data_IF_877266856184
#
_entry.id   IF_877266856184
#
_cell.length_a   1.000
_cell.length_b   1.000
_cell.length_c   1.000
_cell.angle_alpha   90.00
_cell.angle_beta   90.00
_cell.angle_gamma   90.00
#
_symmetry.space_group_name_H-M   'P 1'
#
loop_
_entity.id
_entity.type
_entity.pdbx_description
1 polymer ?
#
# COMPACT_ATOMS: atom_id res chain seq x y z
N UNK A 1 -36.10 40.27 -34.13
CA UNK A 1 -37.54 40.93 -34.22
C UNK A 1 -37.93 40.53 -33.04
N UNK A 2 -37.84 41.75 -31.60
CA UNK A 2 -38.90 42.30 -31.41
C UNK A 2 -37.62 43.62 -30.85
N UNK A 3 -37.57 44.79 -31.48
CA UNK A 3 -37.28 46.41 -30.93
C UNK A 3 -38.56 47.13 -30.35
N UNK A 4 -38.74 47.51 -29.43
CA UNK A 4 -39.19 49.16 -29.49
C UNK A 4 -38.54 49.36 -28.19
N UNK A 5 -38.04 50.77 -28.04
CA UNK A 5 -38.37 52.04 -27.74
C UNK A 5 -38.60 52.53 -26.13
N UNK A 6 -37.90 53.15 -25.76
CA UNK A 6 -38.45 54.53 -25.65
C UNK A 6 -37.00 55.80 -25.40
N UNK A 7 -36.74 56.65 -26.23
CA UNK A 7 -36.59 58.11 -25.96
C UNK A 7 -37.99 58.56 -25.62
N UNK A 8 -37.62 59.65 -24.64
CA UNK A 8 -37.10 61.27 -25.04
C UNK A 8 -37.08 62.41 -23.10
N UNK A 9 -36.06 63.09 -23.31
CA UNK A 9 -36.15 64.25 -22.99
C UNK A 9 -35.82 64.36 -21.63
N UNK A 10 -35.00 65.80 -21.32
CA UNK A 10 -34.59 66.73 -21.82
C UNK A 10 -33.06 67.73 -21.37
N UNK A 11 -32.01 68.03 -22.08
CA UNK A 11 -31.73 69.28 -22.40
C UNK A 11 -31.03 70.40 -21.22
N UNK A 12 -29.94 69.99 -21.90
CA UNK A 12 -29.22 71.43 -21.27
C UNK A 12 -27.85 72.10 -22.72
N UNK A 13 -28.17 73.46 -23.27
CA UNK A 13 -27.32 73.74 -24.13
C UNK A 13 -25.60 74.15 -23.57
N UNK A 14 -24.71 73.67 -23.93
CA UNK A 14 -23.52 74.27 -23.64
C UNK A 14 -22.74 74.78 -25.02
N UNK A 15 -23.27 75.92 -25.74
CA UNK A 15 -22.48 76.60 -26.71
C UNK A 15 -21.38 77.06 -26.09
N UNK A 16 -20.02 76.39 -26.47
CA UNK A 16 -18.56 76.80 -26.12
C UNK A 16 -17.82 76.27 -26.53
N UNK A 17 -17.67 76.43 -28.13
CA UNK A 17 -16.11 76.34 -29.18
C UNK A 17 -15.10 77.03 -28.57
N UNK A 18 -14.27 76.95 -27.95
CA UNK A 18 -12.58 77.61 -27.38
C UNK A 18 -11.85 76.16 -28.23
N UNK A 19 -11.41 76.72 -29.55
CA UNK A 19 -10.41 75.90 -29.95
C UNK A 19 -9.65 76.50 -29.15
N UNK A 20 -8.99 74.92 -28.58
CA UNK A 20 -7.07 75.20 -28.05
C UNK A 20 -6.39 74.04 -28.67
N UNK A 21 -5.00 73.90 -29.03
CA UNK A 21 -4.08 73.65 -30.08
C UNK A 21 -3.88 72.12 -30.85
N UNK A 22 -4.25 72.18 -31.63
CA UNK A 22 -3.87 70.75 -32.73
C UNK A 22 -2.55 70.19 -32.29
N UNK A 23 -2.32 70.08 -31.25
CA UNK A 23 -0.30 69.27 -30.97
C UNK A 23 -0.18 68.80 -29.82
N UNK A 24 -1.26 68.47 -28.82
CA UNK A 24 -1.31 67.49 -27.70
C UNK A 24 -2.05 66.02 -27.72
N UNK A 25 -2.70 65.67 -28.58
CA UNK A 25 -4.09 65.20 -28.51
C UNK A 25 -3.40 64.06 -29.06
N UNK A 26 -2.70 63.79 -30.16
CA UNK A 26 -2.21 62.31 -30.47
C UNK A 26 -1.52 61.40 -29.18
N UNK A 27 -0.87 62.30 -28.28
CA UNK A 27 0.28 61.62 -27.06
C UNK A 27 -0.56 61.33 -26.26
N UNK A 28 -1.38 62.35 -25.78
CA UNK A 28 -2.56 62.03 -24.79
C UNK A 28 -3.43 60.46 -24.64
N UNK A 29 -4.04 60.65 -26.47
CA UNK A 29 -4.68 59.10 -26.69
C UNK A 29 -3.71 58.15 -26.61
N UNK A 30 -2.45 58.00 -26.85
CA UNK A 30 -1.55 57.08 -26.34
C UNK A 30 -1.60 56.80 -25.27
N UNK A 31 -0.87 57.80 -24.26
CA UNK A 31 -0.96 57.67 -23.30
C UNK A 31 -2.17 57.09 -21.93
N UNK A 32 -3.30 57.33 -22.72
CA UNK A 32 -4.60 56.77 -22.17
C UNK A 32 -5.12 54.99 -22.62
N UNK A 33 -4.66 55.14 -24.27
CA UNK A 33 -4.44 53.08 -24.51
C UNK A 33 -3.27 52.41 -23.95
N UNK A 34 -2.39 52.97 -23.75
CA UNK A 34 -1.03 52.64 -22.67
C UNK A 34 -1.76 51.93 -21.56
N UNK A 35 -1.99 53.12 -20.45
CA UNK A 35 -2.72 53.12 -19.26
C UNK A 35 -3.86 51.77 -19.21
N UNK A 36 -4.96 52.03 -20.04
CA UNK A 36 -6.13 50.87 -20.38
C UNK A 36 -5.25 49.68 -20.51
N UNK A 37 -4.31 49.70 -21.45
CA UNK A 37 -4.41 48.03 -22.18
C UNK A 37 -3.20 47.29 -21.30
N UNK A 38 -3.25 48.01 -19.55
CA UNK A 38 -2.95 46.89 -18.78
C UNK A 38 -3.93 46.26 -18.07
N UNK A 39 -5.11 46.90 -18.14
CA UNK A 39 -6.20 46.27 -16.85
C UNK A 39 -6.72 45.34 -17.85
N UNK A 40 -5.88 43.67 -17.72
CA UNK A 40 -5.78 42.14 -17.77
C UNK A 40 -7.76 42.31 -17.44
N UNK A 41 -8.74 41.86 -17.62
CA UNK A 41 -9.94 41.38 -16.94
C UNK A 41 -9.52 39.66 -16.97
N UNK A 42 -8.79 39.39 -15.33
CA UNK A 42 -8.94 38.53 -14.82
C UNK A 42 -10.34 37.98 -14.27
N UNK A 43 -10.14 36.78 -14.59
CA UNK A 43 -11.46 36.15 -14.13
C UNK A 43 -10.99 34.87 -13.41
N UNK A 44 -12.03 33.64 -13.30
CA UNK A 44 -11.57 32.32 -12.83
C UNK A 44 -9.84 31.73 -12.96
N UNK A 45 -9.59 31.52 -12.17
CA UNK A 45 -8.11 31.14 -12.05
C UNK A 45 -8.03 30.78 -10.96
N UNK A 46 -6.25 29.86 -11.15
CA UNK A 46 -5.86 29.44 -9.86
C UNK A 46 -6.50 27.81 -9.74
N UNK A 47 -7.11 27.11 -10.52
CA UNK A 47 -7.93 26.19 -10.39
C UNK A 47 -6.93 24.75 -9.89
N UNK A 48 -7.11 24.53 -8.97
CA UNK A 48 -6.37 22.55 -8.44
C UNK A 48 -6.86 22.52 -8.02
N UNK A 49 -7.19 20.59 -8.48
CA UNK A 49 -6.98 19.70 -8.08
C UNK A 49 -6.52 18.62 -7.74
N UNK A 50 -7.33 17.97 -6.41
CA UNK A 50 -6.48 17.41 -5.20
C UNK A 50 -7.27 15.87 -5.00
N UNK A 51 -6.34 15.31 -5.96
CA UNK A 51 -7.10 13.77 -5.94
C UNK A 51 -5.98 12.69 -5.45
N UNK A 52 -6.37 11.97 -4.44
CA UNK A 52 -5.39 11.25 -4.19
C UNK A 52 -4.76 10.13 -5.02
N UNK A 53 -3.30 9.38 -5.00
CA UNK A 53 -2.37 9.15 -6.09
C UNK A 53 -2.93 7.34 -5.70
N UNK A 54 -3.33 7.05 -4.82
CA UNK A 54 -3.53 5.33 -4.35
C UNK A 54 -4.10 5.58 -3.19
N UNK A 55 -5.54 4.56 -3.29
CA UNK A 55 -6.73 4.37 -2.18
C UNK A 55 -6.55 2.84 -2.24
N UNK A 56 -6.72 1.90 -0.89
CA UNK A 56 -7.26 0.97 -0.90
C UNK A 56 -8.52 0.36 -1.52
N UNK A 57 -8.87 -0.51 -1.92
CA UNK A 57 -10.23 -1.37 -2.02
C UNK A 57 -10.77 -1.21 -1.05
N UNK A 58 -12.17 -0.83 -0.96
CA UNK A 58 -13.32 -0.49 -0.19
C UNK A 58 -12.98 1.27 0.82
N UNK A 59 -12.03 1.46 0.70
CA UNK A 59 -12.14 2.46 1.18
C UNK A 59 -13.18 3.78 0.45
N UNK A 60 -13.05 5.34 1.63
CA UNK A 60 -13.22 6.30 0.98
C UNK A 60 -12.78 7.19 0.39
N UNK A 61 -13.03 7.73 -1.08
CA UNK A 61 -12.06 8.92 -2.09
C UNK A 61 -12.56 9.97 -1.88
N UNK A 62 -11.96 11.14 -1.32
CA UNK A 62 -12.15 12.45 -1.39
C UNK A 62 -11.18 12.94 -2.64
N UNK A 63 -11.98 13.72 -3.48
CA UNK A 63 -11.75 14.23 -4.63
C UNK A 63 -11.78 16.05 -4.03
N UNK A 64 -11.15 16.56 -4.30
CA UNK A 64 -10.81 18.57 -4.07
C UNK A 64 -11.05 19.19 -5.61
N UNK A 65 -11.66 20.05 -5.43
CA UNK A 65 -11.17 20.62 -6.36
C UNK A 65 -11.32 22.29 -5.94
N UNK A 66 -10.18 22.95 -6.19
CA UNK A 66 -10.42 24.23 -5.40
C UNK A 66 -9.89 25.34 -6.28
N UNK A 67 -10.59 27.01 -6.67
CA UNK A 67 -10.27 27.49 -7.50
C UNK A 67 -10.65 29.85 -6.86
N UNK A 68 -10.60 30.28 -7.46
CA UNK A 68 -10.52 31.22 -7.13
C UNK A 68 -11.24 32.69 -8.56
N UNK A 69 -12.31 33.31 -7.87
CA UNK A 69 -12.52 33.98 -8.22
C UNK A 69 -13.00 35.48 -8.29
N UNK A 70 -12.77 36.37 -9.10
CA UNK A 70 -13.00 37.96 -9.00
C UNK A 70 -13.92 37.74 -8.21
N UNK A 71 -14.32 39.58 -7.48
CA UNK A 71 -15.24 40.16 -6.52
C UNK A 71 -16.30 40.32 -7.57
N UNK A 72 -16.25 40.53 -8.62
CA UNK A 72 -17.87 40.49 -9.38
C UNK A 72 -18.05 38.86 -10.05
N UNK A 73 -17.21 38.09 -10.34
CA UNK A 73 -17.62 36.67 -10.98
C UNK A 73 -18.27 35.67 -9.63
N UNK A 74 -19.58 35.56 -10.78
CA UNK A 74 -20.54 34.35 -9.72
C UNK A 74 -19.23 33.09 -10.61
N UNK A 75 -19.59 31.68 -9.82
CA UNK A 75 -19.90 30.73 -9.90
C UNK A 75 -21.19 29.98 -10.88
N UNK A 76 -20.78 29.84 -12.04
CA UNK A 76 -21.80 28.76 -13.05
C UNK A 76 -22.15 27.26 -12.28
N UNK A 77 -20.61 27.11 -12.78
CA UNK A 77 -21.05 25.35 -12.48
C UNK A 77 -19.57 24.75 -12.17
N UNK A 78 -19.71 23.29 -11.10
CA UNK A 78 -18.70 22.74 -11.23
C UNK A 78 -18.99 20.98 -11.35
N UNK A 79 -17.88 20.55 -12.39
CA UNK A 79 -18.58 19.50 -13.03
C UNK A 79 -17.48 18.48 -12.77
N UNK A 80 -17.55 17.28 -12.45
CA UNK A 80 -17.05 16.21 -12.02
C UNK A 80 -17.01 15.45 -13.14
N UNK A 81 -15.78 14.79 -13.79
CA UNK A 81 -15.56 14.24 -14.75
C UNK A 81 -14.92 12.56 -14.68
N UNK A 82 -15.31 11.21 -14.81
CA UNK A 82 -14.60 9.87 -14.83
C UNK A 82 -14.12 9.59 -16.03
N UNK A 83 -13.16 9.80 -16.61
CA UNK A 83 -12.65 10.00 -18.15
C UNK A 83 -13.73 10.60 -18.92
N UNK A 84 -14.57 10.64 -19.59
CA UNK A 84 -15.15 11.56 -20.36
C UNK A 84 -16.77 11.11 -19.94
N UNK A 85 -17.32 10.98 -19.21
CA UNK A 85 -18.54 10.62 -18.29
C UNK A 85 -18.97 11.82 -17.04
N UNK A 86 -19.79 12.47 -17.27
CA UNK A 86 -19.92 13.00 -15.85
C UNK A 86 -20.76 12.03 -14.71
N UNK A 87 -20.23 12.53 -13.49
CA UNK A 87 -20.74 11.60 -12.40
C UNK A 87 -21.69 12.22 -11.31
N UNK A 88 -21.14 13.95 -11.60
CA UNK A 88 -21.12 14.45 -10.53
C UNK A 88 -21.16 16.30 -10.86
N UNK A 89 -22.51 16.83 -10.62
CA UNK A 89 -22.24 18.37 -10.85
C UNK A 89 -22.93 19.17 -9.58
N UNK A 90 -22.73 20.50 -9.66
CA UNK A 90 -23.12 21.76 -8.69
C UNK A 90 -23.41 22.58 -9.54
N UNK A 91 -24.27 23.47 -9.29
CA UNK A 91 -25.12 24.30 -9.85
C UNK A 91 -25.68 25.31 -8.71
N UNK A 92 -25.25 26.31 -8.15
CA UNK A 92 -25.19 27.34 -7.30
C UNK A 92 -27.00 27.36 -7.47
N UNK A 93 -26.85 28.13 -8.13
CA UNK A 93 -28.41 28.85 -8.97
C UNK A 93 -29.97 27.57 -9.34
N UNK A 94 -29.62 26.04 -9.36
CA UNK A 94 -30.25 25.44 -9.24
C UNK A 94 -31.06 24.63 -7.65
N UNK A 95 -32.37 24.48 -7.64
CA UNK A 95 -32.22 23.57 -6.58
C UNK A 95 -32.85 22.11 -6.78
N UNK A 96 -32.30 20.49 -6.49
CA UNK A 96 -31.28 20.77 -5.28
C UNK A 96 -29.67 21.54 -6.36
N UNK A 97 -28.92 21.97 -5.83
CA UNK A 97 -27.78 22.60 -5.83
C UNK A 97 -26.81 21.20 -7.00
N UNK A 98 -27.15 20.21 -6.19
CA UNK A 98 -26.46 18.98 -6.77
C UNK A 98 -27.10 18.41 -7.73
N UNK A 99 -26.54 17.70 -8.51
CA UNK A 99 -26.26 16.21 -9.18
C UNK A 99 -25.79 15.42 -9.43
N UNK A 100 -26.08 13.90 -9.39
CA UNK A 100 -25.45 13.07 -9.42
C UNK A 100 -25.81 12.12 -10.59
N UNK A 101 -25.06 11.76 -11.56
CA UNK A 101 -24.98 10.87 -12.91
C UNK A 101 -24.91 9.87 -12.01
N UNK A 102 -25.91 8.22 -12.48
CA UNK A 102 -25.42 6.93 -12.45
C UNK A 102 -23.95 6.63 -12.82
N UNK A 103 -22.63 6.01 -12.71
CA UNK A 103 -21.82 5.57 -13.50
C UNK A 103 -21.39 4.53 -12.82
N UNK A 104 -21.10 3.20 -13.29
CA UNK A 104 -20.87 2.14 -12.99
C UNK A 104 -19.68 2.31 -11.83
N UNK A 105 -19.48 1.43 -10.86
CA UNK A 105 -18.43 1.60 -10.12
C UNK A 105 -18.14 2.93 -8.88
N UNK A 106 -18.61 4.29 -9.19
CA UNK A 106 -18.57 5.15 -8.26
C UNK A 106 -19.96 5.34 -7.91
N UNK A 107 -19.94 5.12 -6.47
CA UNK A 107 -20.99 5.78 -5.23
C UNK A 107 -20.46 7.35 -4.52
N UNK A 108 -21.65 8.02 -5.16
CA UNK A 108 -21.24 9.54 -4.59
C UNK A 108 -21.94 9.54 -3.08
N UNK A 109 -21.54 9.87 -2.33
CA UNK A 109 -21.99 10.35 -0.94
C UNK A 109 -22.36 11.75 -0.98
N UNK A 110 -23.72 12.22 -1.22
CA UNK A 110 -23.95 13.76 -1.83
C UNK A 110 -24.46 13.79 -0.21
N UNK A 111 -24.07 13.80 1.14
CA UNK A 111 -24.23 14.26 2.04
C UNK A 111 -22.94 15.05 2.44
N UNK A 112 -21.92 14.27 2.09
CA UNK A 112 -20.48 14.79 2.00
C UNK A 112 -19.49 15.47 1.31
N UNK A 113 -20.32 15.62 -0.08
CA UNK A 113 -20.42 15.92 -1.86
C UNK A 113 -20.92 17.58 -1.16
N UNK A 114 -20.35 18.86 -2.10
CA UNK A 114 -20.86 19.78 -2.19
C UNK A 114 -19.90 20.50 -3.57
N UNK A 115 -19.94 21.72 -3.19
CA UNK A 115 -19.00 22.65 -4.76
C UNK A 115 -17.78 22.51 -4.87
N UNK A 116 -16.70 22.07 -3.91
CA UNK A 116 -15.01 21.92 -3.84
C UNK A 116 -15.11 20.76 -3.62
N UNK A 117 -15.75 19.47 -3.00
CA UNK A 117 -15.56 18.55 -2.28
C UNK A 117 -16.54 17.31 -2.88
N UNK A 118 -15.93 16.46 -3.91
CA UNK A 118 -16.80 15.31 -3.90
C UNK A 118 -16.00 14.01 -3.23
N UNK A 119 -17.09 12.95 -2.57
CA UNK A 119 -16.73 12.06 -1.70
C UNK A 119 -17.54 10.88 -2.41
N UNK A 120 -16.78 9.94 -2.68
CA UNK A 120 -16.83 8.62 -3.15
C UNK A 120 -16.72 7.62 -2.10
N UNK A 121 -17.51 6.54 -1.94
CA UNK A 121 -17.95 5.50 -1.11
C UNK A 121 -17.10 4.60 -1.73
N UNK A 122 -16.59 3.51 -0.70
CA UNK A 122 -16.61 2.19 -1.23
C UNK A 122 -15.94 1.95 -2.56
N UNK A 123 -14.38 2.03 -2.67
CA UNK A 123 -13.70 2.25 -3.93
C UNK A 123 -13.76 0.69 -4.04
N UNK A 124 -13.84 0.99 -5.43
CA UNK A 124 -13.64 -0.65 -6.09
C UNK A 124 -12.71 -0.43 -7.89
N UNK A 125 -11.78 -1.58 -7.81
CA UNK A 125 -11.13 -1.76 -9.26
C UNK A 125 -11.09 -0.68 -10.49
N UNK A 126 -12.92 -0.82 -10.95
CA UNK A 126 -13.08 -0.06 -11.83
C UNK A 126 -13.10 1.52 -11.59
N UNK A 127 -13.03 2.08 -10.22
CA UNK A 127 -12.69 3.32 -9.93
C UNK A 127 -11.43 3.90 -10.92
N UNK A 128 -10.44 3.06 -10.65
CA UNK A 128 -9.12 3.46 -10.86
C UNK A 128 -9.32 4.00 -12.61
N UNK A 129 -8.29 5.60 -12.36
CA UNK A 129 -7.89 6.03 -13.53
C UNK A 129 -8.13 7.59 -13.70
N UNK A 130 -8.07 8.58 -14.38
CA UNK A 130 -8.18 10.06 -14.44
C UNK A 130 -9.78 10.53 -13.89
N UNK A 131 -9.61 11.39 -12.95
CA UNK A 131 -10.68 12.30 -12.79
C UNK A 131 -10.48 13.78 -13.13
N UNK A 132 -11.26 14.24 -13.74
CA UNK A 132 -11.24 15.94 -14.61
C UNK A 132 -12.15 16.75 -13.43
N UNK A 133 -11.88 17.71 -12.88
CA UNK A 133 -12.34 18.85 -12.34
C UNK A 133 -12.23 20.29 -12.89
N UNK A 134 -14.17 20.38 -13.82
CA UNK A 134 -14.45 21.74 -14.41
C UNK A 134 -14.84 22.60 -13.95
N UNK A 135 -14.53 24.09 -13.83
CA UNK A 135 -15.22 24.87 -13.04
C UNK A 135 -15.26 25.98 -14.55
N UNK A 136 -17.09 26.34 -14.34
CA UNK A 136 -16.97 27.55 -15.22
C UNK A 136 -17.97 28.60 -14.39
N UNK A 137 -17.39 30.09 -14.66
CA UNK A 137 -17.82 30.90 -14.18
C UNK A 137 -19.05 31.63 -14.67
N UNK A 138 -19.50 32.62 -14.79
CA UNK A 138 -21.09 32.97 -15.07
C UNK A 138 -20.77 34.11 -15.96
N UNK A 139 -21.12 35.41 -16.03
CA UNK A 139 -21.47 36.01 -17.05
C UNK A 139 -20.43 37.34 -15.42
N UNK A 140 -19.41 38.10 -16.63
CA UNK A 140 -18.87 37.86 -17.55
C UNK A 140 -18.18 37.77 -18.63
N UNK A 141 -17.92 37.33 -18.07
CA UNK A 141 -16.41 36.33 -18.50
C UNK A 141 -16.81 34.99 -19.26
N UNK A 142 -17.62 34.04 -18.40
CA UNK A 142 -18.39 32.58 -19.05
C UNK A 142 -16.88 32.09 -19.02
N UNK A 143 -15.68 32.37 -18.34
CA UNK A 143 -14.02 31.27 -18.10
C UNK A 143 -14.72 30.01 -17.39
N UNK A 144 -14.09 29.45 -18.25
CA UNK A 144 -14.01 27.75 -17.74
C UNK A 144 -12.45 27.35 -17.81
N UNK A 145 -11.94 26.91 -16.53
CA UNK A 145 -10.83 26.19 -16.36
C UNK A 145 -11.00 24.13 -16.04
N UNK A 146 -10.05 24.24 -16.21
CA UNK A 146 -10.35 22.49 -16.13
C UNK A 146 -9.02 21.89 -16.08
N UNK A 147 -8.86 21.07 -14.60
CA UNK A 147 -7.90 19.78 -14.21
C UNK A 147 -7.95 18.92 -13.89
N UNK A 148 -7.06 18.23 -14.15
CA UNK A 148 -7.07 16.61 -14.06
C UNK A 148 -6.43 15.58 -13.41
N UNK A 149 -6.54 14.74 -12.73
CA UNK A 149 -5.04 13.94 -11.67
C UNK A 149 -5.77 12.79 -11.66
N UNK A 150 -4.88 11.41 -11.64
CA UNK A 150 -4.84 10.10 -11.59
C UNK A 150 -5.09 9.68 -10.33
N UNK A 151 -6.18 8.35 -10.35
CA UNK A 151 -6.59 7.52 -9.05
C UNK A 151 -6.17 6.77 -9.13
N UNK A 152 -5.11 5.97 -8.50
CA UNK A 152 -4.92 4.32 -8.39
C UNK A 152 -6.01 3.58 -7.58
N UNK A 153 -6.37 2.50 -7.73
CA UNK A 153 -6.89 1.52 -6.54
C UNK A 153 -6.32 0.37 -5.91
N UNK A 154 -5.73 -0.04 -5.25
CA UNK A 154 -5.13 -0.73 -4.20
C UNK A 154 -5.30 -1.91 -3.93
N UNK A 155 -5.53 -2.89 -4.57
CA UNK A 155 -5.48 -4.33 -4.22
C UNK A 155 -4.14 -5.10 -3.39
N UNK A 156 -4.02 -4.63 -2.11
CA UNK A 156 -2.92 -5.45 -1.30
C UNK A 156 -2.49 -6.72 -1.61
N UNK A 157 -1.64 -7.51 -1.32
CA UNK A 157 -1.11 -8.88 -1.41
C UNK A 157 -1.93 -9.62 -0.33
N UNK A 158 -2.48 -10.80 -0.35
CA UNK A 158 -3.08 -11.79 0.90
C UNK A 158 -1.91 -11.60 1.92
N UNK A 159 -0.62 -11.70 1.72
CA UNK A 159 0.27 -12.40 2.52
C UNK A 159 1.74 -11.15 2.71
N UNK A 160 2.46 -11.39 3.31
CA UNK A 160 3.47 -10.39 3.23
C UNK A 160 4.50 -11.31 2.07
N UNK A 161 6.04 -10.69 2.08
CA UNK A 161 6.99 -11.18 0.92
C UNK A 161 7.49 -12.55 1.37
N UNK A 162 8.04 -13.57 0.53
CA UNK A 162 8.56 -14.57 1.26
C UNK A 162 10.23 -14.33 0.64
N UNK A 163 11.26 -14.68 1.38
CA UNK A 163 12.60 -14.81 0.93
C UNK A 163 13.36 -15.91 1.06
N UNK A 164 14.19 -16.18 0.44
CA UNK A 164 14.46 -17.80 0.38
C UNK A 164 15.94 -17.38 -0.28
N UNK A 165 17.26 -18.11 0.26
CA UNK A 165 18.22 -17.96 -0.05
C UNK A 165 19.05 -19.16 -0.50
N UNK A 166 19.80 -19.35 -1.95
CA UNK A 166 20.29 -20.55 -2.10
C UNK A 166 21.10 -21.53 -0.63
N UNK A 167 21.70 -21.06 0.44
CA UNK A 167 22.10 -21.87 1.46
C UNK A 167 21.76 -21.20 2.57
N UNK A 168 21.60 -22.10 3.59
CA UNK A 168 21.42 -21.74 5.04
C UNK A 168 22.41 -20.53 5.55
N UNK A 169 23.93 -20.55 5.34
CA UNK A 169 24.72 -19.86 5.48
C UNK A 169 25.82 -19.55 4.52
N UNK A 170 26.58 -18.36 5.22
CA UNK A 170 27.71 -17.98 4.36
C UNK A 170 29.02 -17.38 4.82
N UNK A 171 29.62 -17.82 4.22
CA UNK A 171 31.49 -17.29 4.62
C UNK A 171 31.85 -16.10 3.76
N UNK A 172 33.04 -15.03 4.22
CA UNK A 172 33.53 -14.04 3.84
C UNK A 172 34.33 -14.88 2.00
N UNK A 173 33.69 -14.29 1.59
CA UNK A 173 34.49 -14.25 -0.13
C UNK A 173 33.22 -15.46 -1.00
N UNK A 174 32.44 -15.87 -0.22
CA UNK A 174 30.91 -16.38 -1.02
C UNK A 174 30.25 -15.43 -1.66
N UNK A 175 29.58 -15.94 -2.51
CA UNK A 175 28.69 -15.46 -3.28
C UNK A 175 27.12 -15.81 -2.74
N UNK A 176 26.73 -14.73 -2.04
CA UNK A 176 24.74 -14.82 -1.37
C UNK A 176 24.26 -14.78 -2.75
N UNK A 177 23.52 -15.45 -3.15
CA UNK A 177 22.02 -15.32 -3.51
C UNK A 177 20.70 -15.81 -3.18
N UNK A 178 19.99 -14.83 -3.26
CA UNK A 178 18.68 -14.65 -2.47
C UNK A 178 17.49 -14.37 -3.69
N UNK A 179 16.86 -14.85 -3.70
CA UNK A 179 15.16 -14.56 -4.18
C UNK A 179 14.27 -14.46 -3.13
N UNK A 180 13.59 -13.04 -3.65
CA UNK A 180 12.18 -12.68 -2.77
C UNK A 180 11.29 -12.60 -3.71
N UNK A 181 9.84 -12.92 -3.12
CA UNK A 181 8.55 -12.70 -3.94
C UNK A 181 7.74 -12.47 -2.79
N UNK A 182 6.66 -11.69 -3.78
CA UNK A 182 5.21 -11.03 -2.87
C UNK A 182 4.31 -11.59 -3.82
N UNK A 183 2.96 -11.68 -2.76
CA UNK A 183 2.07 -12.51 -4.00
C UNK A 183 1.66 -11.32 -4.66
N UNK A 184 0.56 -12.04 -5.36
CA UNK A 184 0.10 -11.58 -6.50
C UNK A 184 -0.84 -9.90 -6.13
N UNK A 185 -0.57 -9.03 -6.19
CA UNK A 185 -1.72 -7.54 -6.02
C UNK A 185 -1.47 -6.75 -7.24
N UNK A 186 -2.18 -5.31 -7.20
CA UNK A 186 -2.26 -4.65 -8.05
C UNK A 186 -2.67 -3.40 -7.27
N UNK A 187 -1.62 -2.48 -7.82
CA UNK A 187 -0.44 -3.00 -8.82
C UNK A 187 0.60 -3.66 -8.56
N UNK A 188 1.61 -4.35 -8.79
CA UNK A 188 2.57 -5.43 -8.11
C UNK A 188 3.16 -4.43 -7.11
N UNK A 189 3.75 -4.96 -6.35
CA UNK A 189 4.27 -4.81 -5.38
C UNK A 189 6.29 -4.42 -5.54
N UNK A 190 6.40 -2.97 -5.04
CA UNK A 190 7.86 -2.72 -5.27
C UNK A 190 8.75 -3.61 -4.49
N UNK A 191 9.50 -4.20 -5.01
CA UNK A 191 10.42 -4.82 -4.23
C UNK A 191 11.47 -4.45 -3.86
N UNK A 192 12.38 -4.35 -2.55
CA UNK A 192 13.14 -4.00 -2.32
C UNK A 192 14.35 -4.73 -1.28
N UNK A 193 15.66 -4.77 -1.60
CA UNK A 193 16.48 -5.80 -0.61
C UNK A 193 17.44 -3.91 0.41
N UNK A 194 17.42 -5.24 1.31
CA UNK A 194 18.40 -4.59 2.56
C UNK A 194 19.18 -5.31 3.14
N UNK A 195 20.56 -4.77 3.32
CA UNK A 195 21.36 -5.50 3.82
C UNK A 195 22.36 -4.94 5.33
N UNK A 196 21.47 -5.44 6.37
CA UNK A 196 21.58 -4.94 7.35
C UNK A 196 21.07 -3.47 7.83
N UNK A 197 19.68 -3.28 6.55
CA UNK A 197 19.10 -2.26 6.90
C UNK A 197 20.12 -0.91 6.01
N UNK A 198 20.53 -0.94 5.00
CA UNK A 198 20.83 -0.48 4.06
C UNK A 198 20.60 -0.96 2.38
N UNK A 199 19.97 -0.17 2.09
CA UNK A 199 19.58 -0.73 0.55
C UNK A 199 20.49 -1.22 -0.11
N UNK A 200 20.16 -2.17 -1.10
CA UNK A 200 21.22 -2.85 -1.69
C UNK A 200 20.53 -2.98 -3.44
N UNK A 201 21.35 -3.23 -4.27
CA UNK A 201 20.92 -3.05 -5.72
C UNK A 201 20.35 -4.38 -6.22
N UNK A 202 19.28 -4.54 -7.20
CA UNK A 202 18.78 -5.94 -7.74
C UNK A 202 19.34 -5.97 -9.00
N UNK A 203 19.28 -7.61 -8.57
CA UNK A 203 20.00 -8.10 -10.36
C UNK A 203 19.11 -8.27 -11.25
N UNK A 204 17.43 -8.65 -10.81
CA UNK A 204 16.43 -8.72 -11.50
C UNK A 204 15.72 -8.84 -10.74
N UNK A 205 14.11 -7.98 -11.45
CA UNK A 205 12.96 -7.82 -10.86
C UNK A 205 12.27 -8.10 -12.43
N UNK A 206 11.33 -9.05 -11.85
CA UNK A 206 10.16 -9.65 -13.17
C UNK A 206 8.81 -9.38 -12.11
N UNK A 207 7.48 -9.13 -13.08
CA UNK A 207 6.23 -9.47 -12.01
C UNK A 207 5.71 -11.08 -13.04
N UNK A 208 6.53 -12.17 -12.20
CA UNK A 208 6.55 -13.47 -12.67
C UNK A 208 7.40 -14.33 -11.89
N UNK A 209 6.94 -15.68 -11.30
CA UNK A 209 7.44 -16.30 -10.16
C UNK A 209 8.58 -16.96 -11.02
N UNK A 210 9.57 -17.68 -10.40
CA UNK A 210 10.73 -18.59 -11.11
C UNK A 210 10.02 -19.71 -10.81
N UNK A 211 10.06 -20.45 -11.48
CA UNK A 211 9.61 -21.85 -11.82
C UNK A 211 9.77 -23.00 -10.42
N UNK A 212 10.93 -22.68 -9.83
CA UNK A 212 11.32 -23.77 -8.24
C UNK A 212 10.88 -22.93 -7.35
N UNK A 213 10.21 -21.51 -7.06
CA UNK A 213 9.75 -21.12 -6.38
C UNK A 213 8.62 -21.37 -5.87
N UNK A 214 7.97 -21.78 -4.58
CA UNK A 214 7.20 -22.49 -3.90
C UNK A 214 6.50 -21.62 -2.45
N UNK A 215 5.31 -21.62 -2.01
CA UNK A 215 5.08 -21.04 -1.33
C UNK A 215 4.60 -22.02 -0.39
N UNK A 216 4.94 -21.77 0.95
CA UNK A 216 4.52 -22.45 2.39
C UNK A 216 2.99 -23.03 2.20
N UNK A 217 2.24 -24.11 2.21
CA UNK A 217 1.05 -24.23 2.46
C UNK A 217 0.77 -23.53 3.40
N UNK A 218 -0.54 -22.65 3.23
CA UNK A 218 -1.03 -22.08 4.34
C UNK A 218 -1.90 -22.97 5.68
N UNK A 219 -1.34 -22.62 6.79
CA UNK A 219 -1.11 -23.76 7.90
C UNK A 219 -2.84 -23.95 8.10
N UNK A 220 -3.16 -25.61 7.58
CA UNK A 220 -4.79 -26.10 7.70
C UNK A 220 -5.24 -25.54 9.14
N UNK A 221 -6.04 -24.59 9.61
CA UNK A 221 -7.26 -24.79 10.02
C UNK A 221 -7.28 -25.76 10.71
N UNK A 222 -7.03 -25.94 11.84
CA UNK A 222 -7.58 -27.12 12.35
C UNK A 222 -9.30 -27.27 12.74
N UNK A 223 -9.69 -27.44 11.43
CA UNK A 223 -10.88 -27.79 12.06
C UNK A 223 -10.99 -29.29 12.57
N UNK A 224 -11.58 -28.95 14.07
CA UNK A 224 -11.55 -30.07 14.68
C UNK A 224 -12.87 -30.99 14.23
N UNK A 225 -12.70 -31.59 13.34
CA UNK A 225 -13.94 -32.57 13.00
C UNK A 225 -13.54 -33.63 13.68
N UNK A 226 -14.56 -33.60 14.73
CA UNK A 226 -14.81 -34.67 15.60
C UNK A 226 -15.89 -35.35 14.96
N UNK A 227 -14.92 -36.19 14.68
CA UNK A 227 -16.26 -37.77 13.84
C UNK A 227 -16.85 -38.45 15.33
N UNK A 228 -18.29 -38.18 14.94
CA UNK A 228 -19.08 -39.27 15.62
C UNK A 228 -19.76 -39.51 14.94
N UNK A 229 -20.18 -40.91 15.36
CA UNK A 229 -20.56 -41.97 14.17
C UNK A 229 -22.02 -41.75 14.74
N UNK A 230 -23.13 -42.37 13.83
CA UNK A 230 -24.85 -41.64 13.96
C UNK A 230 -25.29 -42.48 15.02
N UNK A 231 -26.52 -41.97 15.05
CA UNK A 231 -28.02 -42.53 15.92
C UNK A 231 -27.32 -43.22 17.30
N UNK A 232 -28.43 -41.75 18.43
CA UNK A 232 -29.56 -42.55 19.07
C UNK A 232 -30.65 -41.77 19.66
N UNK A 233 -31.75 -41.73 19.57
CA UNK A 233 -32.53 -40.43 20.67
C UNK A 233 -32.74 -40.83 21.98
N UNK A 234 -32.72 -39.88 22.50
CA UNK A 234 -33.41 -39.96 24.08
C UNK A 234 -32.63 -40.05 25.29
N UNK A 235 -32.38 -39.23 25.55
CA UNK A 235 -31.72 -39.44 27.13
C UNK A 235 -31.89 -38.26 28.09
N UNK A 236 -31.88 -37.56 29.27
CA UNK A 236 -31.98 -36.58 30.16
C UNK A 236 -31.20 -35.76 30.41
N UNK A 237 -31.42 -34.49 30.31
CA UNK A 237 -30.33 -33.43 31.55
C UNK A 237 -30.23 -33.93 32.63
N UNK A 238 -29.44 -34.17 33.24
CA UNK A 238 -29.19 -34.11 34.34
C UNK A 238 -27.91 -33.35 35.45
N UNK A 239 -27.88 -32.23 35.10
CA UNK A 239 -26.74 -31.31 36.11
C UNK A 239 -26.43 -32.15 37.52
N UNK A 240 -24.84 -32.28 37.22
CA UNK A 240 -24.14 -32.67 38.51
C UNK A 240 -23.04 -31.36 38.64
N UNK A 241 -23.07 -30.81 39.42
CA UNK A 241 -22.42 -29.54 40.14
C UNK A 241 -21.62 -30.16 41.52
N UNK A 242 -20.49 -30.58 41.15
CA UNK A 242 -19.53 -30.27 42.14
C UNK A 242 -17.83 -30.80 41.72
N UNK A 243 -17.50 -29.39 41.29
CA UNK A 243 -15.73 -29.43 41.63
C UNK A 243 -15.94 -27.62 41.08
N UNK A 244 -16.08 -26.67 42.27
CA UNK A 244 -15.58 -25.29 42.34
C UNK A 244 -14.32 -25.14 43.14
N UNK A 245 -13.52 -25.38 42.85
CA UNK A 245 -12.28 -25.15 44.09
C UNK A 245 -11.66 -23.56 43.54
N UNK A 246 -11.91 -22.72 44.24
CA UNK A 246 -11.57 -20.97 44.40
C UNK A 246 -9.96 -20.82 43.42
N UNK A 247 -10.53 -19.73 42.96
CA UNK A 247 -9.73 -19.26 42.07
C UNK A 247 -10.16 -17.52 42.18
N UNK A 248 -9.24 -17.12 43.18
CA UNK A 248 -9.86 -15.70 43.80
C UNK A 248 -10.14 -14.05 43.02
N UNK A 249 -10.83 -13.41 43.31
CA UNK A 249 -11.77 -12.73 42.76
C UNK A 249 -10.78 -11.36 42.26
N UNK A 250 -9.60 -11.23 42.50
CA UNK A 250 -8.82 -10.38 42.67
C UNK A 250 -8.10 -10.68 40.68
N UNK A 251 -8.26 -12.07 40.46
CA UNK A 251 -7.41 -12.15 38.88
C UNK A 251 -8.36 -11.35 37.79
N UNK A 252 -9.52 -11.47 38.14
CA UNK A 252 -10.82 -11.64 37.13
C UNK A 252 -11.02 -9.73 37.42
N UNK A 253 -10.63 -8.82 38.02
CA UNK A 253 -10.69 -7.84 38.04
C UNK A 253 -9.73 -6.47 37.09
N UNK A 254 -8.13 -7.09 36.69
CA UNK A 254 -7.57 -6.91 35.81
C UNK A 254 -7.22 -7.28 34.67
N UNK A 255 -8.33 -7.73 34.02
CA UNK A 255 -8.23 -8.31 33.18
C UNK A 255 -10.00 -8.07 32.47
N UNK A 256 -10.65 -7.49 32.96
CA UNK A 256 -11.68 -6.99 32.86
C UNK A 256 -11.99 -6.04 31.28
N UNK A 257 -10.95 -4.95 31.51
CA UNK A 257 -10.68 -4.07 30.55
C UNK A 257 -9.92 -4.13 29.01
N UNK A 258 -9.35 -5.67 29.27
CA UNK A 258 -8.50 -6.14 28.61
C UNK A 258 -9.80 -6.96 27.61
N UNK A 259 -11.05 -7.78 28.41
CA UNK A 259 -11.46 -8.55 27.06
C UNK A 259 -13.00 -7.79 26.90
N UNK A 260 -12.83 -6.59 27.05
CA UNK A 260 -14.20 -5.92 26.86
C UNK A 260 -13.75 -5.13 25.21
N UNK A 261 -12.64 -5.52 24.79
CA UNK A 261 -12.40 -4.87 23.70
C UNK A 261 -12.63 -5.90 22.40
N UNK A 262 -13.58 -6.41 21.71
CA UNK A 262 -13.43 -7.38 20.66
C UNK A 262 -12.01 -7.11 19.77
N UNK A 263 -11.96 -8.53 19.90
CA UNK A 263 -10.71 -8.28 18.33
C UNK A 263 -11.62 -7.80 17.17
N UNK A 264 -10.63 -6.93 16.74
CA UNK A 264 -11.10 -5.97 15.31
C UNK A 264 -10.62 -7.29 14.32
N UNK A 265 -11.45 -8.05 14.66
CA UNK A 265 -12.03 -9.13 13.17
C UNK A 265 -12.43 -8.24 11.91
N UNK A 266 -10.92 -7.44 11.57
CA UNK A 266 -11.14 -7.08 10.35
C UNK A 266 -11.73 -8.01 8.98
N UNK A 267 -13.59 -8.03 9.01
CA UNK A 267 -14.23 -8.39 8.34
C UNK A 267 -13.49 -7.79 7.06
N UNK A 268 -12.20 -8.32 6.01
CA UNK A 268 -12.30 -8.44 5.28
C UNK A 268 -13.50 -8.46 4.34
N UNK A 269 -13.99 -7.10 3.80
CA UNK A 269 -15.07 -6.95 3.15
C UNK A 269 -14.43 -7.71 1.98
N UNK A 270 -14.95 -8.94 1.97
CA UNK A 270 -15.15 -9.77 0.31
C UNK A 270 -15.84 -8.78 -1.06
N UNK A 271 -14.44 -8.20 -1.19
CA UNK A 271 -15.69 -7.21 -2.68
C UNK A 271 -15.59 -8.87 -3.38
N UNK A 272 -16.90 -9.04 -3.59
CA UNK A 272 -16.82 -9.77 -4.99
C UNK A 272 -15.94 -9.61 -6.45
N UNK A 273 -15.60 -10.51 -6.81
CA UNK A 273 -14.61 -9.29 -8.07
C UNK A 273 -16.10 -9.97 -9.24
N UNK A 274 -16.27 -8.74 -9.72
CA UNK A 274 -17.23 -8.57 -11.35
C UNK A 274 -16.32 -8.96 -12.15
N UNK A 275 -15.02 -9.06 -12.27
CA UNK A 275 -13.90 -9.27 -13.75
C UNK A 275 -13.05 -10.25 -13.41
N UNK A 276 -12.06 -10.01 -14.59
CA UNK A 276 -10.59 -10.56 -14.33
C UNK A 276 -9.95 -10.26 -13.34
N UNK A 277 -9.10 -11.50 -13.10
CA UNK A 277 -7.72 -11.12 -11.72
C UNK A 277 -6.96 -10.52 -12.53
N UNK A 278 -6.21 -9.60 -12.63
CA UNK A 278 -5.45 -8.78 -13.03
C UNK A 278 -4.21 -8.81 -12.07
N UNK A 279 -4.14 -9.21 -10.80
CA UNK A 279 -3.04 -9.43 -9.95
C UNK A 279 -1.91 -9.70 -10.66
N UNK A 280 -0.83 -9.11 -10.12
CA UNK A 280 0.44 -10.08 -10.72
C UNK A 280 1.57 -10.40 -9.70
N UNK A 281 1.84 -11.18 -9.41
CA UNK A 281 3.13 -11.40 -8.14
C UNK A 281 4.33 -10.21 -8.77
N UNK A 282 5.33 -10.51 -7.92
CA UNK A 282 6.59 -9.85 -7.80
C UNK A 282 7.76 -10.24 -7.42
N UNK A 283 8.50 -10.56 -8.02
CA UNK A 283 9.78 -11.88 -7.68
C UNK A 283 11.17 -10.77 -8.10
N UNK A 284 11.96 -10.95 -7.48
CA UNK A 284 13.35 -10.31 -7.29
C UNK A 284 14.45 -11.12 -6.89
N UNK A 285 15.25 -11.07 -7.47
CA UNK A 285 16.48 -11.72 -6.99
C UNK A 285 18.54 -10.61 -6.69
N UNK A 286 18.80 -11.30 -5.85
CA UNK A 286 20.06 -10.18 -5.62
C UNK A 286 20.69 -11.58 -5.21
N UNK A 287 22.52 -10.74 -5.61
CA UNK A 287 23.60 -11.57 -5.49
C UNK A 287 24.68 -10.83 -5.93
N UNK A 288 25.79 -11.37 -4.67
CA UNK A 288 26.83 -10.44 -4.44
C UNK A 288 27.91 -10.83 -3.25
N UNK A 289 29.41 -10.86 -3.68
CA UNK A 289 30.14 -11.12 -2.63
C UNK A 289 30.26 -10.76 -1.27
N UNK A 290 29.81 -11.72 -0.37
CA UNK A 290 30.10 -11.44 1.02
C UNK A 290 31.46 -10.78 1.79
N UNK A 291 31.46 -10.01 1.96
CA UNK A 291 32.49 -9.16 2.64
C UNK A 291 32.38 -9.35 4.02
N UNK A 292 33.68 -9.22 4.39
CA UNK A 292 34.08 -8.86 6.39
C UNK A 292 33.02 -7.75 6.64
N UNK A 293 33.12 -6.61 6.50
CA UNK A 293 32.11 -5.85 6.39
C UNK A 293 30.69 -6.00 6.88
N UNK A 294 29.90 -7.14 6.07
CA UNK A 294 28.54 -7.63 5.92
C UNK A 294 27.97 -8.06 6.98
N UNK A 295 29.08 -8.75 7.72
CA UNK A 295 28.75 -9.18 9.75
C UNK A 295 28.88 -8.04 10.46
N UNK A 296 27.45 -7.76 10.83
CA UNK A 296 27.30 -6.87 12.27
C UNK A 296 27.03 -7.59 13.05
N UNK A 297 28.29 -7.32 14.26
CA UNK A 297 28.25 -8.13 15.70
C UNK A 297 27.85 -9.69 15.44
N UNK A 298 28.44 -10.37 14.58
CA UNK A 298 28.75 -11.83 14.35
C UNK A 298 27.36 -12.36 13.20
N UNK A 299 26.86 -11.36 13.20
CA UNK A 299 25.43 -11.69 11.78
C UNK A 299 25.22 -11.21 10.49
N UNK A 300 24.87 -11.39 9.85
CA UNK A 300 24.53 -10.69 8.39
C UNK A 300 23.16 -11.02 8.22
N UNK A 301 22.39 -9.81 8.46
CA UNK A 301 20.56 -9.18 8.06
C UNK A 301 20.62 -9.24 6.62
N UNK A 302 19.58 -10.20 5.82
CA UNK A 302 19.16 -9.51 4.66
C UNK A 302 17.48 -9.48 4.65
N UNK A 303 17.19 -8.21 4.14
CA UNK A 303 15.64 -8.41 4.44
C UNK A 303 15.11 -7.46 3.12
N UNK A 304 13.85 -8.39 2.94
CA UNK A 304 13.16 -7.91 1.82
C UNK A 304 12.01 -7.13 2.08
N UNK A 305 12.01 -6.12 1.57
CA UNK A 305 10.54 -5.32 1.97
C UNK A 305 10.13 -5.51 0.86
N UNK A 306 8.16 -5.73 0.70
CA UNK A 306 7.79 -5.47 -0.58
C UNK A 306 6.26 -4.27 0.07
N UNK A 307 6.30 -3.33 -0.87
CA UNK A 307 5.64 -1.75 -0.99
C UNK A 307 5.02 -1.56 -1.73
N UNK A 308 3.92 -1.08 -1.43
CA UNK A 308 2.87 -0.31 -2.78
C UNK A 308 2.46 0.88 -2.69
N UNK A 309 2.99 2.36 -2.69
CA UNK A 309 2.56 3.52 -2.53
C UNK A 309 2.75 3.35 -0.69
N UNK A 310 2.51 4.35 0.05
CA UNK A 310 2.42 4.37 1.44
C UNK A 310 1.57 3.68 2.12
N UNK A 311 0.86 2.78 1.36
CA UNK A 311 -0.62 2.27 1.56
C UNK A 311 -0.48 0.90 2.32
N UNK A 312 0.54 0.09 1.33
CA UNK A 312 1.06 -1.36 2.02
C UNK A 312 2.67 -1.14 2.48
N UNK A 313 3.40 -2.21 3.26
CA UNK A 313 4.60 -2.23 3.35
C UNK A 313 4.59 -3.77 4.39
N UNK A 314 5.48 -4.69 3.83
CA UNK A 314 5.59 -5.82 4.72
C UNK A 314 7.53 -6.29 4.20
N UNK A 315 7.28 -6.98 5.34
CA UNK A 315 9.10 -7.39 5.13
C UNK A 315 9.39 -8.88 5.78
N UNK A 316 10.15 -9.15 4.88
CA UNK A 316 10.76 -10.96 5.17
C UNK A 316 12.08 -11.01 5.60
N UNK A 317 12.84 -11.19 6.47
CA UNK A 317 14.15 -10.87 6.96
C UNK A 317 15.02 -12.90 7.04
N UNK A 318 16.11 -12.93 6.48
CA UNK A 318 17.07 -13.80 7.00
C UNK A 318 18.04 -13.12 7.07
N UNK A 319 18.82 -14.08 8.77
CA UNK A 319 19.51 -14.14 9.50
C UNK A 319 20.68 -14.89 9.37
N UNK A 320 22.01 -14.85 8.66
CA UNK A 320 22.99 -15.72 8.68
C UNK A 320 23.90 -15.35 9.82
N UNK A 321 24.03 -16.10 10.64
CA UNK A 321 25.24 -16.08 11.44
C UNK A 321 27.01 -16.73 10.94
N UNK A 322 27.62 -16.10 11.46
CA UNK A 322 29.25 -16.20 11.10
C UNK A 322 29.51 -17.52 11.69
N UNK A 323 30.05 -18.24 10.83
CA UNK A 323 30.94 -19.83 11.58
C UNK A 323 31.77 -19.47 12.35
N UNK A 324 31.97 -19.84 13.81
CA UNK A 324 33.05 -20.29 14.33
C UNK A 324 33.38 -21.43 13.37
N UNK A 325 34.79 -21.05 13.16
CA UNK A 325 35.67 -22.08 12.82
C UNK A 325 35.68 -23.20 13.81
N UNK A 326 35.03 -24.48 13.68
CA UNK A 326 35.52 -25.58 14.77
C UNK A 326 37.00 -25.79 14.51
N UNK A 327 37.68 -25.51 15.81
CA UNK A 327 39.40 -25.47 16.25
C UNK A 327 39.01 -27.24 16.54
N UNK A 328 39.80 -27.82 15.74
CA UNK A 328 40.23 -29.55 15.97
C UNK A 328 41.18 -29.38 17.49
N UNK A 329 40.52 -30.06 18.28
CA UNK A 329 41.23 -30.24 19.63
C UNK A 329 42.11 -30.69 19.73
N UNK A 330 43.53 -30.28 19.72
CA UNK A 330 45.17 -30.59 19.66
C UNK A 330 45.13 -30.95 20.71
N UNK A 331 44.94 -32.13 21.18
CA UNK A 331 45.17 -33.30 22.61
C UNK A 331 45.79 -34.49 21.42
N UNK A 332 46.90 -34.05 21.33
CA UNK A 332 47.61 -35.17 20.64
C UNK A 332 47.68 -36.38 21.76
N UNK A 333 47.17 -37.54 20.86
CA UNK A 333 47.73 -38.76 21.34
C UNK A 333 49.01 -38.89 21.69
N UNK A 334 49.19 -38.73 22.92
CA UNK A 334 50.62 -39.30 23.78
C UNK A 334 51.40 -40.86 23.69
N UNK A 335 51.36 -41.79 22.36
CA UNK A 335 52.00 -43.00 22.90
C UNK A 335 52.46 -43.01 23.67
N UNK A 336 52.65 -43.82 24.86
CA UNK A 336 53.44 -43.89 26.29
C UNK A 336 53.23 -45.53 26.02
N UNK A 337 54.29 -46.31 25.15
CA UNK A 337 54.70 -47.89 25.08
C UNK A 337 55.78 -47.53 26.70
N UNK A 338 55.61 -48.03 27.78
CA UNK A 338 56.39 -48.09 28.79
C UNK A 338 56.04 -49.30 29.55
N UNK A 339 56.94 -50.39 29.62
CA UNK A 339 56.84 -51.67 30.13
C UNK A 339 57.06 -51.71 31.72
N UNK A 340 56.13 -52.39 32.58
CA UNK A 340 56.19 -52.51 33.54
C UNK A 340 55.69 -54.30 34.06
N UNK A 341 56.56 -55.34 33.90
CA UNK A 341 57.07 -56.28 34.19
C UNK A 341 56.82 -56.60 35.87
N UNK A 342 56.13 -57.23 36.44
CA UNK A 342 56.68 -57.92 37.53
C UNK A 342 55.28 -58.77 37.62
N UNK A 343 54.63 -60.12 37.82
CA UNK A 343 55.61 -61.29 38.65
C UNK A 343 54.74 -61.61 39.73
N UNK A 344 54.12 -62.49 40.48
CA UNK A 344 54.58 -63.84 40.58
C UNK A 344 53.41 -65.03 41.01
N UNK A 345 53.56 -66.15 40.09
CA UNK A 345 53.05 -67.24 40.65
C UNK A 345 51.57 -67.84 40.79
N UNK A 346 50.72 -68.72 40.88
CA UNK A 346 51.24 -70.52 40.27
C UNK A 346 50.36 -71.37 40.24
N UNK A 347 51.06 -72.39 39.27
CA UNK A 347 50.62 -73.58 38.96
C UNK A 347 49.44 -74.75 39.20
N UNK A 348 48.89 -75.41 38.52
CA UNK A 348 49.39 -76.53 37.61
C UNK A 348 48.44 -77.65 36.75
N UNK A 349 48.26 -78.24 35.92
CA UNK A 349 48.18 -79.58 35.27
C UNK A 349 47.26 -79.64 34.44
N UNK A 350 47.77 -79.79 33.16
CA UNK A 350 48.16 -81.21 32.92
C UNK A 350 47.19 -81.36 31.67
N UNK A 351 47.56 -81.81 30.58
CA UNK A 351 47.31 -83.25 29.50
C UNK A 351 47.14 -83.13 28.07
N UNK A 352 48.65 -82.54 27.62
CA UNK A 352 48.35 -83.44 26.25
C UNK A 352 47.80 -84.78 25.87
N UNK A 353 47.90 -85.75 24.82
CA UNK A 353 48.54 -85.07 23.45
C UNK A 353 47.84 -85.27 22.00
N UNK A 354 48.86 -85.05 20.76
CA UNK A 354 48.86 -85.37 19.70
C UNK A 354 47.94 -85.79 18.60
N UNK A 355 47.93 -85.44 17.71
CA UNK A 355 48.00 -85.83 16.28
C UNK A 355 46.37 -86.62 16.16
N UNK A 356 45.95 -86.00 14.41
CA UNK A 356 46.57 -86.49 13.56
C UNK A 356 46.16 -86.13 11.99
N UNK A 357 47.54 -85.89 10.91
CA UNK A 357 47.26 -85.44 9.68
C UNK A 357 46.26 -85.71 8.56
N UNK A 358 46.71 -84.60 6.97
CA UNK A 358 46.37 -84.67 6.37
C UNK A 358 45.79 -86.13 5.34
N UNK A 359 45.05 -85.87 4.68
CA UNK A 359 44.35 -86.99 3.32
C UNK A 359 43.80 -85.94 2.21
#
# INVERSE_FOLDING_TARGET
MVECEWSVLYGLQITGMAMLPSYGSRVLVVFFATLFWGMGVRGLHNLEINVPDAVLVGETVTLECSWQLEDEEALYSVKWYRGREEFYRYIPKELPHTRVFPLPGIEVDISRSGARRVVLQQATPAMAGRFRCEVSADAPTFHTEIRSAPLEVVEPPEWGPKLVSDRSWYGVGSTLRATCASPPAYPPANLTFALNGRETDMDSFVHELPQWFKWDPPPKSETTTTDQPDEDPNFNIFHDDSNIQYLDESYINLHKEEIRRPPKENLKTVFERTGPDNRLPSAGEVSFVVRNEAFERGSLRLTCIASIYNLYAARSELIFDMEQPEVASVLGVRNSADSITFCVMRIVASLMPFLYNIR
#
